data_IF_831670377506
#
_entry.id   IF_831670377506
#
_cell.length_a   1.000
_cell.length_b   1.000
_cell.length_c   1.000
_cell.angle_alpha   90.00
_cell.angle_beta   90.00
_cell.angle_gamma   90.00
#
_symmetry.space_group_name_H-M   'P 1'
#
loop_
_entity.id
_entity.type
_entity.pdbx_description
1 polymer ?
#
# COMPACT_ATOMS: atom_id res chain seq x y z
N UNK A 1 -58.98 13.03 -11.58
CA UNK A 1 -58.07 12.85 -12.15
C UNK A 1 -56.38 13.57 -11.58
N UNK A 2 -56.68 14.61 -10.85
CA UNK A 2 -55.11 15.34 -10.15
C UNK A 2 -54.97 14.39 -8.77
N UNK A 3 -55.76 13.76 -8.50
CA UNK A 3 -55.03 13.01 -7.52
C UNK A 3 -54.36 11.50 -7.46
N UNK A 4 -54.39 11.07 -8.84
CA UNK A 4 -53.82 9.93 -9.22
C UNK A 4 -52.60 10.52 -10.07
N UNK A 5 -52.30 11.53 -10.38
CA UNK A 5 -50.98 11.91 -11.14
C UNK A 5 -50.33 12.50 -9.82
N UNK A 6 -50.56 12.91 -8.43
CA UNK A 6 -49.79 13.29 -7.24
C UNK A 6 -49.41 12.50 -6.56
N UNK A 7 -50.20 10.69 -6.80
CA UNK A 7 -49.57 9.74 -6.04
C UNK A 7 -48.86 8.88 -7.26
N UNK A 8 -48.49 9.45 -7.87
CA UNK A 8 -47.37 8.42 -9.14
C UNK A 8 -46.23 9.57 -9.04
N UNK A 9 -46.44 10.70 -8.99
CA UNK A 9 -45.25 11.86 -9.18
C UNK A 9 -44.11 11.53 -7.36
N UNK A 10 -45.23 11.28 -6.27
CA UNK A 10 -44.87 11.06 -4.87
C UNK A 10 -44.12 9.82 -4.96
N UNK A 11 -44.48 8.41 -5.80
CA UNK A 11 -43.88 7.22 -6.06
C UNK A 11 -42.91 6.80 -6.71
N UNK A 12 -42.87 8.26 -7.49
CA UNK A 12 -41.55 8.35 -8.14
C UNK A 12 -40.41 9.09 -8.09
N UNK A 13 -40.85 9.87 -6.76
CA UNK A 13 -39.80 10.55 -6.03
C UNK A 13 -39.13 9.85 -4.73
N UNK A 14 -40.06 8.80 -4.22
CA UNK A 14 -39.59 8.21 -3.10
C UNK A 14 -38.85 6.75 -3.44
N UNK A 15 -39.17 6.55 -4.88
CA UNK A 15 -38.31 5.39 -5.57
C UNK A 15 -36.85 5.87 -6.05
N UNK A 16 -36.89 7.25 -6.15
CA UNK A 16 -35.63 8.17 -6.21
C UNK A 16 -34.72 8.32 -5.34
N UNK A 17 -35.70 8.86 -4.10
CA UNK A 17 -34.75 8.89 -3.23
C UNK A 17 -34.34 7.49 -2.59
N UNK A 18 -35.25 6.40 -1.91
CA UNK A 18 -35.07 5.58 -2.09
C UNK A 18 -33.84 4.31 -2.78
N UNK A 19 -33.81 5.14 -4.19
CA UNK A 19 -32.90 4.49 -4.82
C UNK A 19 -30.98 5.18 -4.52
N UNK A 20 -31.35 6.60 -4.07
CA UNK A 20 -30.09 7.52 -4.02
C UNK A 20 -29.42 6.90 -2.72
N UNK A 21 -30.21 7.03 -1.66
CA UNK A 21 -29.79 6.02 -0.63
C UNK A 21 -29.54 4.43 -0.57
N UNK A 22 -30.21 3.89 -1.20
CA UNK A 22 -29.37 2.25 -1.94
C UNK A 22 -28.42 2.65 -2.19
N UNK A 23 -28.01 3.92 -2.98
CA UNK A 23 -26.75 4.32 -3.87
C UNK A 23 -25.44 4.57 -3.00
N UNK A 24 -25.78 4.86 -2.02
CA UNK A 24 -25.08 5.73 -1.62
C UNK A 24 -24.97 4.66 0.09
N UNK A 25 -25.46 3.32 0.33
CA UNK A 25 -25.17 2.18 0.78
C UNK A 25 -24.57 1.40 0.78
N UNK A 26 -24.51 1.65 -0.83
CA UNK A 26 -23.40 0.16 -1.47
C UNK A 26 -22.24 0.95 -1.88
N UNK A 27 -21.42 1.11 -0.88
CA UNK A 27 -20.80 0.36 0.15
C UNK A 27 -19.80 0.03 -0.46
N UNK A 28 -18.85 0.98 -0.67
CA UNK A 28 -17.23 0.63 -1.31
C UNK A 28 -16.78 -0.54 -0.25
N UNK A 29 -15.54 -1.34 -1.09
CA UNK A 29 -14.76 -1.92 0.01
C UNK A 29 -14.71 -1.54 1.51
N UNK A 30 -14.85 -2.40 2.59
CA UNK A 30 -14.03 -1.82 3.59
C UNK A 30 -12.62 -2.17 3.48
N UNK A 31 -11.84 -1.78 4.60
CA UNK A 31 -10.58 -2.02 5.11
C UNK A 31 -9.82 -3.33 5.16
N UNK A 32 -11.06 -4.06 5.77
CA UNK A 32 -11.54 -5.61 6.03
C UNK A 32 -11.50 -6.47 4.75
N UNK A 33 -12.34 -5.76 3.65
CA UNK A 33 -12.34 -6.82 2.35
C UNK A 33 -11.33 -6.66 1.88
N UNK A 34 -10.78 -5.84 2.21
CA UNK A 34 -9.11 -5.54 1.16
C UNK A 34 -8.22 -6.22 1.96
N UNK A 35 -8.28 -6.44 3.13
CA UNK A 35 -6.95 -7.41 4.10
C UNK A 35 -7.57 -8.63 3.90
N UNK A 36 -9.04 -9.13 3.74
CA UNK A 36 -9.08 -10.17 2.84
C UNK A 36 -8.80 -10.39 1.82
N UNK A 37 -8.84 -10.23 0.72
CA UNK A 37 -8.66 -9.70 -0.67
C UNK A 37 -6.84 -10.13 -0.87
N UNK A 38 -6.17 -9.55 -0.29
CA UNK A 38 -4.46 -9.88 0.19
C UNK A 38 -4.29 -11.45 0.73
N UNK A 39 -5.17 -11.27 1.15
CA UNK A 39 -4.88 -12.79 2.34
C UNK A 39 -5.04 -14.10 1.38
N UNK A 40 -6.29 -13.25 0.50
CA UNK A 40 -6.13 -14.51 -0.79
C UNK A 40 -5.35 -14.98 -1.92
N UNK A 41 -4.40 -13.94 -1.96
CA UNK A 41 -3.13 -13.88 -2.95
C UNK A 41 -2.30 -14.68 -2.96
N UNK A 42 -1.73 -15.77 -3.90
CA UNK A 42 -0.66 -16.59 -3.53
C UNK A 42 0.83 -16.25 -4.76
N UNK A 43 -0.29 -15.18 -5.46
CA UNK A 43 0.85 -14.86 -6.96
C UNK A 43 0.61 -13.38 -6.79
N UNK A 44 1.55 -12.43 -7.61
CA UNK A 44 1.40 -11.39 -8.19
C UNK A 44 2.50 -10.71 -8.45
N UNK A 45 2.45 -9.88 -9.59
CA UNK A 45 3.38 -8.90 -9.97
C UNK A 45 2.68 -7.06 -10.01
N UNK A 46 3.80 -6.03 -9.32
CA UNK A 46 3.59 -5.13 -9.58
C UNK A 46 4.81 -4.09 -9.64
N UNK A 47 4.02 -2.87 -10.56
CA UNK A 47 5.54 -2.07 -10.33
C UNK A 47 4.96 -0.43 -9.03
N UNK A 48 6.43 -0.20 -9.21
CA UNK A 48 6.28 0.79 -7.88
C UNK A 48 7.54 2.21 -8.51
N UNK A 49 6.88 3.29 -8.58
CA UNK A 49 8.28 4.66 -8.48
C UNK A 49 8.48 4.72 -7.27
N UNK A 50 9.16 5.30 -6.69
CA UNK A 50 10.02 5.48 -5.42
C UNK A 50 10.38 7.27 -5.69
N UNK A 51 10.39 7.76 -4.93
CA UNK A 51 11.12 9.01 -5.21
C UNK A 51 11.67 9.53 -3.62
N UNK A 52 12.81 10.00 -3.13
CA UNK A 52 13.22 10.17 -2.50
C UNK A 52 14.03 11.80 -2.85
N UNK A 53 14.70 12.65 -1.50
CA UNK A 53 14.95 13.37 -1.72
C UNK A 53 16.80 13.34 -2.79
N UNK A 54 17.19 12.38 -3.16
CA UNK A 54 18.17 12.20 -3.81
C UNK A 54 18.01 10.96 -5.27
N UNK A 55 17.45 10.35 -5.16
CA UNK A 55 17.10 9.52 -6.14
C UNK A 55 15.42 8.99 -6.21
N UNK A 56 15.54 8.83 -7.71
CA UNK A 56 14.58 8.22 -8.12
C UNK A 56 14.63 6.75 -8.71
N UNK A 57 13.36 5.89 -8.51
CA UNK A 57 13.67 4.22 -8.46
C UNK A 57 12.46 3.76 -9.10
N UNK A 58 12.86 3.21 -10.13
CA UNK A 58 11.50 2.51 -10.66
C UNK A 58 11.43 0.55 -10.23
N UNK A 59 10.52 0.55 -9.99
CA UNK A 59 10.95 -0.75 -9.63
C UNK A 59 9.64 -1.58 -10.24
N UNK A 60 10.29 -3.22 -10.54
CA UNK A 60 9.33 -3.88 -11.03
C UNK A 60 9.51 -5.82 -10.39
N UNK A 61 8.47 -6.13 -9.77
CA UNK A 61 9.01 -7.18 -9.07
C UNK A 61 7.62 -7.85 -8.73
N UNK A 62 7.85 -9.62 -8.67
CA UNK A 62 6.81 -10.64 -8.30
C UNK A 62 7.30 -11.10 -7.21
N UNK A 63 5.93 -11.88 -7.05
CA UNK A 63 6.35 -12.87 -5.78
C UNK A 63 5.29 -14.14 -6.29
N UNK A 64 5.55 -15.13 -5.71
CA UNK A 64 4.78 -16.24 -5.96
C UNK A 64 4.97 -17.58 -4.37
N UNK A 65 4.21 -17.09 -3.53
CA UNK A 65 4.24 -17.82 -2.54
C UNK A 65 4.23 -19.29 -2.73
N UNK A 66 3.27 -19.95 -3.84
CA UNK A 66 2.91 -21.34 -3.80
C UNK A 66 4.65 -22.08 -3.89
N UNK A 67 5.44 -21.27 -4.72
CA UNK A 67 6.95 -22.38 -5.11
C UNK A 67 7.76 -21.42 -4.12
N UNK A 68 7.76 -20.56 -3.67
CA UNK A 68 8.32 -20.01 -2.91
C UNK A 68 9.53 -18.67 -3.40
N UNK A 69 9.07 -17.97 -4.11
CA UNK A 69 10.18 -17.34 -5.17
C UNK A 69 9.25 -15.86 -5.61
N UNK A 70 10.63 -15.63 -5.73
CA UNK A 70 10.22 -13.58 -5.94
C UNK A 70 11.62 -13.02 -6.88
N UNK A 71 11.39 -11.96 -7.79
CA UNK A 71 12.18 -11.53 -8.33
C UNK A 71 12.04 -9.89 -8.00
N UNK A 72 13.03 -9.20 -7.85
CA UNK A 72 12.74 -7.55 -8.15
C UNK A 72 13.94 -6.94 -9.50
N UNK A 73 13.53 -6.14 -10.28
CA UNK A 73 13.86 -5.71 -10.75
C UNK A 73 14.38 -4.24 -10.52
N UNK A 74 15.09 -3.52 -10.04
CA UNK A 74 15.29 -1.58 -9.44
C UNK A 74 15.63 -1.06 -10.56
N UNK A 75 15.59 -0.11 -11.10
CA UNK A 75 16.35 0.92 -12.34
C UNK A 75 15.63 2.14 -11.55
N UNK A 76 17.57 2.59 -11.28
CA UNK A 76 17.31 3.58 -10.42
C UNK A 76 18.85 4.71 -11.49
N UNK A 77 19.09 5.89 -11.62
CA UNK A 77 19.95 6.81 -12.37
C UNK A 77 20.21 5.96 -13.73
N UNK A 78 21.01 5.85 -13.91
CA UNK A 78 21.70 4.80 -15.27
C UNK A 78 21.72 3.17 -15.07
N UNK A 79 21.57 3.11 -13.63
CA UNK A 79 22.09 1.32 -13.60
C UNK A 79 20.43 0.72 -13.22
N UNK A 80 20.29 -0.74 -13.54
CA UNK A 80 19.71 -1.80 -13.26
C UNK A 80 20.28 -2.73 -12.39
N UNK A 81 19.74 -2.93 -11.38
CA UNK A 81 19.82 -4.44 -10.72
C UNK A 81 18.80 -5.06 -10.22
N UNK A 82 19.48 -6.75 -10.44
CA UNK A 82 18.82 -7.76 -10.12
C UNK A 82 18.48 -8.00 -8.66
N UNK A 83 17.43 -8.76 -8.05
CA UNK A 83 17.35 -9.51 -7.26
C UNK A 83 16.47 -10.25 -7.38
N UNK A 84 17.01 -11.69 -6.67
CA UNK A 84 15.58 -12.75 -6.92
C UNK A 84 16.13 -13.81 -5.66
N UNK A 85 14.88 -14.19 -5.05
CA UNK A 85 14.76 -15.52 -4.22
C UNK A 85 14.22 -16.65 -5.00
N UNK A 86 14.59 -17.52 -5.56
CA UNK A 86 14.83 -18.75 -5.98
C UNK A 86 15.53 -19.92 -5.11
N UNK A 87 14.55 -20.70 -5.21
CA UNK A 87 15.02 -22.09 -3.75
C UNK A 87 16.16 -22.72 -4.34
N UNK A 88 17.42 -22.47 -3.75
CA UNK A 88 18.96 -22.92 -4.01
C UNK A 88 19.80 -22.23 -4.32
N UNK A 89 19.42 -20.68 -4.31
CA UNK A 89 19.80 -19.83 -5.14
C UNK A 89 20.89 -19.06 -3.61
N UNK A 90 22.28 -18.47 -3.66
CA UNK A 90 22.76 -17.91 -2.77
C UNK A 90 22.26 -16.22 -2.67
N UNK A 91 22.14 -16.43 -1.25
CA UNK A 91 21.02 -15.47 -0.09
C UNK A 91 19.71 -15.49 -0.01
N UNK A 92 19.18 -16.71 -1.05
CA UNK A 92 17.66 -17.30 -0.81
C UNK A 92 16.95 -16.85 0.52
N UNK A 93 17.49 -17.41 1.51
CA UNK A 93 16.56 -17.34 2.76
C UNK A 93 16.76 -15.82 3.02
N UNK A 94 17.48 -14.50 2.80
CA UNK A 94 17.40 -13.20 3.16
C UNK A 94 16.41 -12.78 2.48
N UNK A 95 16.62 -13.21 1.06
CA UNK A 95 15.75 -12.14 0.14
C UNK A 95 14.40 -12.68 -0.07
N UNK A 96 14.04 -14.34 0.16
CA UNK A 96 12.34 -14.21 0.69
C UNK A 96 11.92 -14.03 1.96
N UNK A 97 13.23 -13.92 3.01
CA UNK A 97 12.73 -13.13 4.55
C UNK A 97 11.78 -11.41 3.74
N UNK A 98 12.69 -10.58 3.31
CA UNK A 98 12.11 -9.35 2.11
C UNK A 98 10.60 -9.41 1.83
N UNK A 99 11.15 -10.69 0.87
CA UNK A 99 9.89 -10.85 0.10
C UNK A 99 8.50 -11.00 1.40
N UNK A 100 8.44 -11.44 2.58
CA UNK A 100 7.83 -12.39 3.30
C UNK A 100 7.41 -10.82 4.72
N UNK A 101 8.65 -10.20 4.83
CA UNK A 101 8.44 -9.66 6.36
C UNK A 101 8.41 -8.11 6.28
N UNK A 102 9.16 -7.87 4.97
CA UNK A 102 9.43 -6.38 4.48
C UNK A 102 7.82 -5.42 4.41
N UNK A 103 8.02 -4.64 4.87
CA UNK A 103 6.80 -3.20 4.72
C UNK A 103 7.49 -2.16 3.76
N UNK A 104 8.13 -2.32 3.19
CA UNK A 104 8.17 -1.45 2.19
C UNK A 104 7.97 -2.25 0.60
N UNK A 105 6.98 -0.86 0.22
CA UNK A 105 6.34 -0.90 -1.11
C UNK A 105 7.49 -1.58 -2.57
N UNK A 106 9.02 -1.14 -2.22
CA UNK A 106 10.10 -2.09 -3.06
C UNK A 106 10.03 -3.58 -2.70
N UNK A 107 9.79 -3.99 -2.13
CA UNK A 107 9.62 -5.31 -1.15
C UNK A 107 8.54 -5.91 -1.50
N UNK A 108 7.06 -6.14 -0.95
CA UNK A 108 6.41 -6.62 -0.93
C UNK A 108 5.73 -5.23 -1.03
N UNK A 109 4.31 -4.83 -2.14
CA UNK A 109 3.47 -3.89 -1.96
C UNK A 109 2.10 -4.77 -1.12
N UNK A 110 2.04 -5.66 -1.21
CA UNK A 110 0.97 -6.50 -0.40
C UNK A 110 1.66 -6.43 0.98
N UNK A 111 2.23 -6.74 1.57
CA UNK A 111 2.70 -6.55 3.11
C UNK A 111 2.89 -4.89 3.40
N UNK A 112 3.17 -4.26 2.51
CA UNK A 112 2.75 -2.44 2.72
C UNK A 112 1.59 -2.37 2.89
N UNK A 113 0.74 -2.86 1.87
CA UNK A 113 -0.76 -2.66 1.82
C UNK A 113 -1.87 -2.75 3.45
N UNK A 114 -1.09 -4.35 3.64
CA UNK A 114 -1.92 -4.96 4.65
C UNK A 114 -1.35 -4.23 6.00
N UNK A 115 -0.02 -3.84 6.26
CA UNK A 115 0.42 -3.37 7.43
C UNK A 115 -0.11 -2.16 7.84
N UNK A 116 0.09 -1.10 6.69
CA UNK A 116 -1.09 0.63 6.91
C UNK A 116 -2.68 0.14 7.13
N UNK A 117 -3.03 -0.43 6.67
CA UNK A 117 -4.15 -0.89 6.91
C UNK A 117 -4.51 -1.67 8.33
N UNK A 118 -3.83 -2.28 9.00
CA UNK A 118 -4.15 -2.96 9.99
C UNK A 118 -3.55 -2.15 11.29
N UNK A 119 -2.77 -1.06 11.15
CA UNK A 119 -2.07 -0.28 12.39
C UNK A 119 -2.16 0.93 11.54
N UNK A 120 -2.53 1.65 10.90
CA UNK A 120 -3.21 2.88 10.28
C UNK A 120 -4.54 3.11 10.48
N UNK A 121 -5.38 4.31 10.81
CA UNK A 121 -6.48 5.13 10.54
C UNK A 121 -6.84 5.09 9.08
N UNK A 122 -7.96 4.24 8.90
CA UNK A 122 -8.50 4.72 7.51
C UNK A 122 -9.49 5.96 7.60
N UNK A 123 -9.23 6.91 7.09
CA UNK A 123 -9.77 8.22 7.38
C UNK A 123 -11.12 7.84 6.14
N UNK A 124 -11.43 7.74 5.88
CA UNK A 124 -12.49 7.57 4.64
C UNK A 124 -11.74 6.48 3.16
N UNK A 125 -12.90 6.46 2.00
CA UNK A 125 -13.52 5.30 1.15
C UNK A 125 -14.14 6.82 0.35
N UNK A 126 -13.27 6.88 -1.09
CA UNK A 126 -14.10 7.10 -2.17
C UNK A 126 -14.15 7.06 -3.20
N UNK A 127 -15.41 6.96 -3.87
CA UNK A 127 -15.45 6.38 -5.29
C UNK A 127 -14.53 6.90 -7.05
N UNK A 128 -13.28 6.49 -7.08
CA UNK A 128 -13.03 7.32 -8.24
C UNK A 128 -13.07 6.61 -9.20
N UNK A 129 -13.47 5.68 -9.36
CA UNK A 129 -14.14 5.06 -11.05
C UNK A 129 -15.21 4.16 -10.69
N UNK A 130 -15.37 4.08 -12.06
CA UNK A 130 -17.13 2.66 -11.97
C UNK A 130 -17.34 1.35 -11.32
N UNK A 131 -16.24 1.19 -11.22
CA UNK A 131 -15.79 0.27 -9.99
C UNK A 131 -14.59 0.11 -9.53
N UNK A 132 -13.94 1.49 -9.13
CA UNK A 132 -12.68 1.69 -8.36
C UNK A 132 -12.83 2.67 -7.18
N UNK A 133 -12.01 2.23 -6.24
CA UNK A 133 -12.74 2.81 -4.71
C UNK A 133 -10.85 3.42 -4.46
N UNK A 134 -10.64 4.66 -3.51
CA UNK A 134 -9.55 4.84 -3.05
C UNK A 134 -9.75 5.13 -1.79
N UNK A 135 -8.89 4.57 -0.55
CA UNK A 135 -8.78 4.18 0.64
C UNK A 135 -7.69 5.23 0.90
N UNK A 136 -7.95 6.46 1.76
CA UNK A 136 -6.58 6.97 2.25
C UNK A 136 -6.77 6.58 3.80
N UNK A 137 -5.64 6.43 4.26
CA UNK A 137 -5.09 5.43 5.26
C UNK A 137 -4.00 6.17 5.82
N UNK A 138 -3.93 6.80 7.15
CA UNK A 138 -3.44 7.42 8.25
C UNK A 138 -2.31 6.77 8.72
N UNK A 139 -1.06 6.25 8.78
CA UNK A 139 0.09 5.60 9.88
C UNK A 139 0.85 6.35 10.65
N UNK A 140 0.87 6.92 12.14
CA UNK A 140 2.25 7.56 12.70
C UNK A 140 2.20 6.70 14.05
N UNK A 141 3.85 6.78 14.06
CA UNK A 141 4.40 5.53 14.79
C UNK A 141 5.89 6.68 15.80
N UNK A 142 6.27 5.73 16.41
CA UNK A 142 7.17 6.28 17.40
C UNK A 142 8.17 4.76 17.38
N UNK A 143 9.68 5.19 16.60
CA UNK A 143 10.08 3.82 17.10
C UNK A 143 11.88 4.28 17.70
N UNK A 144 12.35 3.26 18.86
CA UNK A 144 13.28 3.61 19.08
C UNK A 144 14.49 2.40 18.55
N UNK A 145 15.72 2.48 18.24
CA UNK A 145 16.55 1.29 18.28
C UNK A 145 18.05 2.06 17.93
N UNK A 146 19.53 1.52 17.68
CA UNK A 146 20.78 1.78 17.94
C UNK A 146 21.26 1.53 16.63
N UNK A 147 21.93 2.51 16.34
CA UNK A 147 22.40 2.37 14.88
C UNK A 147 23.94 2.34 15.32
N UNK A 148 25.17 2.21 14.26
CA UNK A 148 26.23 2.18 14.05
C UNK A 148 27.26 1.03 15.00
N UNK A 149 28.73 1.19 15.56
CA UNK A 149 29.08 0.31 16.15
C UNK A 149 28.95 0.51 17.58
N UNK A 150 29.95 -0.80 18.44
CA UNK A 150 29.62 -0.19 19.85
C UNK A 150 30.39 0.81 20.29
N UNK A 151 31.81 1.37 19.86
CA UNK A 151 32.39 2.27 20.07
C UNK A 151 32.49 3.81 19.21
N UNK A 152 30.92 3.26 18.49
CA UNK A 152 30.48 4.80 17.52
C UNK A 152 29.21 4.54 16.97
N UNK A 153 28.46 4.34 18.15
CA UNK A 153 26.66 4.11 18.28
C UNK A 153 26.15 5.44 18.36
N UNK A 154 24.98 5.56 17.73
CA UNK A 154 23.62 7.05 18.39
C UNK A 154 22.43 5.86 18.82
N UNK A 155 22.01 5.87 20.07
CA UNK A 155 20.36 6.27 19.93
C UNK A 155 19.73 6.78 18.96
N UNK A 156 18.63 6.30 18.29
CA UNK A 156 17.12 7.09 17.64
C UNK A 156 16.39 6.63 17.86
N UNK A 157 15.73 7.96 18.41
CA UNK A 157 14.05 8.05 17.97
C UNK A 157 13.20 8.42 16.83
N UNK A 158 13.17 7.75 15.94
CA UNK A 158 12.16 7.90 14.73
C UNK A 158 10.49 8.22 15.38
N UNK A 159 10.25 8.79 14.65
CA UNK A 159 8.88 9.34 14.30
C UNK A 159 8.51 9.25 12.62
N UNK A 160 7.55 8.40 12.57
CA UNK A 160 6.93 8.32 11.00
C UNK A 160 5.86 8.36 10.93
N UNK A 161 5.25 8.64 9.75
CA UNK A 161 3.86 9.29 9.07
C UNK A 161 3.83 8.70 7.78
N UNK A 162 2.83 7.78 7.52
CA UNK A 162 2.67 7.14 6.16
C UNK A 162 0.89 7.73 6.13
N UNK A 163 0.85 8.66 5.16
CA UNK A 163 -0.23 8.68 4.18
C UNK A 163 -0.68 7.69 3.29
N UNK A 164 -1.46 6.61 2.76
CA UNK A 164 -1.11 6.01 2.00
C UNK A 164 -2.59 6.28 1.54
N UNK A 165 -3.02 6.53 -0.03
CA UNK A 165 -4.18 6.05 -0.62
C UNK A 165 -4.16 4.99 -1.85
N UNK A 166 -4.77 3.89 -1.43
CA UNK A 166 -4.92 2.87 -1.77
C UNK A 166 -6.38 2.72 -2.79
N UNK A 167 -5.97 1.71 -4.31
CA UNK A 167 -7.00 1.98 -4.86
C UNK A 167 -7.45 0.99 -5.18
N UNK A 168 -8.21 0.39 -4.82
CA UNK A 168 -9.10 -1.18 -4.62
C UNK A 168 -10.51 -1.06 -5.90
N UNK A 169 -10.54 -2.48 -5.84
CA UNK A 169 -11.82 -2.82 -7.12
C UNK A 169 -12.88 -3.06 -5.91
N UNK A 170 -14.09 -3.09 -6.66
CA UNK A 170 -15.53 -3.36 -5.68
C UNK A 170 -15.31 -4.55 -4.83
N UNK A 171 -14.45 -5.28 -4.99
CA UNK A 171 -14.34 -6.58 -4.74
C UNK A 171 -13.25 -6.60 -3.35
N UNK A 172 -12.58 -5.31 -2.49
CA UNK A 172 -11.60 -4.70 -2.17
C UNK A 172 -9.95 -5.77 -2.54
N UNK A 173 -9.87 -5.64 -3.93
CA UNK A 173 -8.68 -5.81 -4.94
C UNK A 173 -7.56 -4.99 -5.20
N UNK A 174 -6.58 -4.89 -4.45
CA UNK A 174 -5.29 -3.61 -5.05
C UNK A 174 -5.22 -3.82 -6.32
N UNK A 175 -5.37 -2.67 -6.65
CA UNK A 175 -5.27 -1.77 -8.20
C UNK A 175 -3.78 -1.40 -8.20
N UNK A 176 -3.75 -0.12 -7.27
CA UNK A 176 -2.43 0.42 -7.15
C UNK A 176 -2.64 1.23 -5.97
N UNK A 177 -2.16 2.49 -6.24
CA UNK A 177 -1.64 3.22 -4.87
C UNK A 177 -0.76 4.52 -5.02
N UNK A 178 -1.23 5.64 -3.88
CA UNK A 178 -0.06 6.55 -3.97
C UNK A 178 0.90 6.76 -2.65
N UNK A 179 1.58 7.01 -2.07
CA UNK A 179 1.78 7.47 -0.84
C UNK A 179 3.09 8.42 -0.32
N UNK A 180 3.40 8.51 0.45
CA UNK A 180 4.03 9.91 1.66
C UNK A 180 4.35 8.95 2.82
N UNK A 181 5.63 8.72 2.69
CA UNK A 181 6.71 8.29 3.92
C UNK A 181 7.42 9.25 4.70
N UNK A 182 7.07 9.78 5.22
CA UNK A 182 7.81 10.92 6.35
C UNK A 182 8.35 10.35 7.68
N UNK A 183 9.92 10.48 7.49
CA UNK A 183 10.63 10.25 8.64
C UNK A 183 11.18 11.20 9.65
N UNK A 184 11.22 11.38 10.46
CA UNK A 184 12.22 12.38 11.34
C UNK A 184 13.15 11.34 12.68
N UNK A 185 14.24 11.48 12.43
CA UNK A 185 15.56 10.60 12.81
C UNK A 185 16.22 11.67 14.22
N UNK A 186 15.97 11.51 15.05
CA UNK A 186 16.78 12.07 16.27
C UNK A 186 18.08 11.50 17.27
N UNK A 187 19.20 11.16 15.85
CA UNK A 187 20.49 10.80 16.86
C UNK A 187 20.69 11.35 18.17
N UNK A 188 20.27 10.79 19.68
CA UNK A 188 20.62 11.17 20.15
C UNK A 188 22.02 11.31 20.76
N UNK A 189 22.96 10.32 20.33
CA UNK A 189 24.32 10.49 20.78
C UNK A 189 25.34 11.35 20.14
N UNK A 190 24.74 11.28 18.71
CA UNK A 190 25.60 12.77 17.83
C UNK A 190 25.05 13.55 17.32
N UNK A 191 23.74 14.09 18.08
CA UNK A 191 22.96 15.39 18.88
C UNK A 191 22.87 15.83 17.36
N UNK A 192 22.30 14.78 16.57
CA UNK A 192 21.76 15.15 15.07
C UNK A 192 20.16 14.73 15.07
N UNK A 193 19.66 15.75 13.79
CA UNK A 193 18.46 15.07 12.78
C UNK A 193 18.47 15.09 11.90
N UNK A 194 17.74 14.14 11.30
CA UNK A 194 17.44 14.47 9.87
C UNK A 194 16.20 13.49 9.56
N UNK A 195 15.47 14.31 8.62
CA UNK A 195 13.90 14.34 7.89
C UNK A 195 14.19 13.80 6.51
N UNK A 196 13.49 12.61 6.52
CA UNK A 196 13.77 12.10 5.18
C UNK A 196 12.00 12.20 4.53
N UNK A 197 11.89 12.21 3.56
CA UNK A 197 10.59 11.49 2.90
C UNK A 197 10.66 11.13 1.78
N UNK A 198 9.85 9.89 1.09
CA UNK A 198 9.94 9.30 0.66
C UNK A 198 8.45 9.23 0.16
N UNK A 199 8.51 9.72 -1.83
CA UNK A 199 7.15 9.95 -2.12
C UNK A 199 6.68 8.53 -2.76
N UNK A 200 5.69 7.73 -3.15
CA UNK A 200 6.10 6.74 -4.02
C UNK A 200 4.34 6.57 -4.77
N UNK A 201 4.57 5.94 -5.54
CA UNK A 201 3.46 5.41 -6.64
C UNK A 201 3.29 3.38 -6.67
N UNK A 202 2.74 3.10 -6.81
CA UNK A 202 2.74 1.65 -7.55
C UNK A 202 1.29 1.08 -8.22
N UNK A 203 1.28 0.06 -8.81
CA UNK A 203 0.12 -0.58 -10.07
C UNK A 203 0.86 -1.85 -9.82
N UNK A 204 -0.95 -2.38 -9.46
CA UNK A 204 -0.99 -4.35 -9.46
C UNK A 204 -0.64 -4.69 -11.08
N UNK A 205 0.30 -5.47 -11.47
CA UNK A 205 -0.03 -5.98 -12.68
C UNK A 205 -0.50 -7.23 -13.37
N UNK A 206 -0.87 -7.99 -11.85
CA UNK A 206 -2.18 -9.07 -11.70
C UNK A 206 -1.39 -10.51 -11.40
N UNK A 207 -1.58 -11.29 -11.61
CA UNK A 207 -1.05 -13.04 -11.15
C UNK A 207 0.62 -13.22 -11.99
N UNK A 208 1.44 -13.68 -11.11
CA UNK A 208 2.89 -14.13 -11.82
C UNK A 208 2.37 -15.40 -12.40
N UNK A 209 2.11 -15.50 -13.67
CA UNK A 209 2.38 -17.52 -14.37
C UNK A 209 3.19 -17.59 -14.59
N UNK A 210 3.68 -17.94 -14.08
CA UNK A 210 4.95 -19.31 -14.36
C UNK A 210 4.37 -20.47 -14.68
#
# INVERSE_FOLDING_TARGET
>A
MRKTAVAAAVAVLVVLAVWAVVNATLGGPSAEDVLDAIGGQSSFCWRAELTDNLTKEEIFACVNYNNGSAFWKVTSGNGTSLTRAFPGEDFYDLNWDLALHSKGVEWNVMNFASWVLKEGTAEGIEKVGRDEYEIRVVLRGTDSYAVGTLENGSRVEERHEIIAFLRVDGEGKLKGGHFTWRREMHYTDWSRDEVMEIRGSFEMLGPWNN
#
